data_IF_044274290015
#
_entry.id   IF_044274290015
#
_cell.length_a   1.000
_cell.length_b   1.000
_cell.length_c   1.000
_cell.angle_alpha   90.00
_cell.angle_beta   90.00
_cell.angle_gamma   90.00
#
_symmetry.space_group_name_H-M   'P 1'
#
loop_
_entity.id
_entity.type
_entity.pdbx_description
1 polymer ?
#
# COMPACT_ATOMS: atom_id res chain seq x y z
N UNK A 1 -13.41 -5.34 -26.67
CA UNK A 1 -14.26 -4.94 -26.12
C UNK A 1 -15.45 -5.92 -25.75
N UNK A 2 -15.37 -6.57 -24.28
CA UNK A 2 -16.81 -7.31 -24.14
C UNK A 2 -17.13 -7.04 -22.74
N UNK A 3 -18.63 -6.87 -23.33
CA UNK A 3 -19.49 -6.41 -22.40
C UNK A 3 -20.34 -7.16 -22.15
N UNK A 4 -20.77 -7.34 -20.90
CA UNK A 4 -22.07 -8.00 -20.29
C UNK A 4 -22.55 -8.02 -19.37
N UNK A 5 -24.34 -8.07 -19.47
CA UNK A 5 -25.66 -7.01 -19.08
C UNK A 5 -26.00 -8.09 -18.49
N UNK A 6 -26.07 -8.50 -16.83
CA UNK A 6 -26.85 -9.15 -15.71
C UNK A 6 -27.70 -7.94 -15.44
N UNK A 7 -28.96 -8.63 -15.21
CA UNK A 7 -30.19 -7.93 -14.68
C UNK A 7 -30.63 -9.04 -13.57
N UNK A 8 -30.24 -8.27 -12.67
CA UNK A 8 -31.44 -8.62 -11.63
C UNK A 8 -32.58 -8.01 -11.50
N UNK A 9 -33.42 -9.25 -11.25
CA UNK A 9 -35.28 -8.59 -11.35
C UNK A 9 -35.55 -9.05 -9.74
N UNK A 10 -36.16 -8.17 -9.15
CA UNK A 10 -37.30 -8.38 -8.12
C UNK A 10 -37.77 -7.19 -7.52
N UNK A 11 -39.40 -7.73 -7.66
CA UNK A 11 -39.98 -6.79 -7.42
C UNK A 11 -40.60 -6.19 -6.16
N UNK A 12 -39.77 -7.01 -4.99
CA UNK A 12 -39.74 -6.74 -3.66
C UNK A 12 -39.13 -5.31 -3.12
N UNK A 13 -37.77 -5.06 -3.77
CA UNK A 13 -37.06 -3.85 -3.52
C UNK A 13 -36.11 -3.34 -4.48
N UNK A 14 -36.86 -2.11 -4.42
CA UNK A 14 -36.32 -1.16 -6.04
C UNK A 14 -35.39 -1.28 -5.73
N UNK A 15 -34.74 -0.39 -4.58
CA UNK A 15 -33.39 -0.09 -4.15
C UNK A 15 -32.43 -1.17 -4.70
N UNK A 16 -32.76 -2.56 -4.42
CA UNK A 16 -31.80 -3.41 -4.42
C UNK A 16 -31.76 -4.21 -6.03
N UNK A 17 -32.28 -3.24 -7.10
CA UNK A 17 -33.18 -3.96 -8.21
C UNK A 17 -32.45 -3.21 -9.36
N UNK A 18 -31.58 -2.02 -8.56
CA UNK A 18 -30.98 -1.53 -9.97
C UNK A 18 -29.65 -2.34 -10.49
N UNK A 19 -29.95 -2.43 -12.34
CA UNK A 19 -29.36 -3.59 -12.82
C UNK A 19 -27.66 -2.92 -12.68
N UNK A 20 -26.72 -3.37 -13.26
CA UNK A 20 -24.88 -3.46 -13.34
C UNK A 20 -24.88 -3.74 -14.31
N UNK A 21 -24.01 -3.43 -15.23
CA UNK A 21 -23.01 -3.66 -16.41
C UNK A 21 -21.87 -3.64 -16.23
N UNK A 22 -20.83 -4.68 -16.31
CA UNK A 22 -19.85 -5.19 -16.41
C UNK A 22 -18.54 -4.65 -18.10
N UNK A 23 -17.85 -4.23 -18.25
CA UNK A 23 -17.18 -3.75 -19.18
C UNK A 23 -15.72 -4.42 -18.72
N UNK A 24 -14.63 -4.39 -19.94
CA UNK A 24 -13.40 -4.34 -19.74
C UNK A 24 -12.52 -3.67 -20.75
N UNK A 25 -11.68 -2.65 -20.65
CA UNK A 25 -10.88 -2.20 -21.28
C UNK A 25 -9.30 -2.30 -21.09
N UNK A 26 -8.87 -2.17 -22.26
CA UNK A 26 -7.90 -1.99 -22.61
C UNK A 26 -6.75 -0.87 -23.23
N UNK A 27 -5.78 -0.27 -22.50
CA UNK A 27 -4.72 1.00 -22.82
C UNK A 27 -4.67 0.41 -24.46
N UNK A 28 -4.59 1.81 -25.32
CA UNK A 28 -4.19 2.00 -26.23
C UNK A 28 -2.55 2.28 -26.74
N UNK A 29 -2.40 2.41 -25.47
CA UNK A 29 -0.72 2.94 -25.16
C UNK A 29 -0.10 2.59 -23.49
N UNK A 30 1.28 2.42 -24.02
CA UNK A 30 1.79 2.74 -22.52
C UNK A 30 1.07 3.37 -21.57
N UNK A 31 1.24 2.66 -20.22
CA UNK A 31 0.86 3.79 -19.11
C UNK A 31 1.71 3.97 -17.81
N UNK A 32 1.53 5.66 -17.10
CA UNK A 32 2.58 5.80 -16.62
C UNK A 32 2.43 5.28 -14.95
N UNK A 33 2.82 5.00 -14.71
CA UNK A 33 2.98 4.63 -13.02
C UNK A 33 2.30 6.11 -12.14
N UNK A 34 1.12 5.52 -11.74
CA UNK A 34 0.08 6.63 -11.35
C UNK A 34 -0.46 7.47 -11.97
N UNK A 35 -0.56 6.92 -12.96
CA UNK A 35 -1.97 7.78 -14.20
C UNK A 35 -3.14 6.99 -13.79
N UNK A 36 -3.72 8.15 -13.84
CA UNK A 36 -5.35 8.07 -13.47
C UNK A 36 -6.11 7.62 -14.82
N UNK A 37 -6.63 6.54 -14.95
CA UNK A 37 -7.39 6.76 -16.38
C UNK A 37 -8.73 6.32 -15.73
N UNK A 38 -10.06 7.96 -16.32
CA UNK A 38 -11.01 8.03 -16.24
C UNK A 38 -11.92 7.25 -17.44
N UNK A 39 -12.57 6.84 -17.17
CA UNK A 39 -13.70 5.82 -17.84
C UNK A 39 -15.22 6.31 -17.68
N UNK A 40 -15.99 6.07 -19.07
CA UNK A 40 -17.38 6.67 -18.48
C UNK A 40 -18.00 5.80 -19.95
N UNK A 41 -19.32 5.85 -20.02
CA UNK A 41 -19.62 4.74 -21.21
C UNK A 41 -20.94 5.48 -21.13
N UNK A 42 -21.48 5.09 -22.81
CA UNK A 42 -23.05 5.70 -22.85
C UNK A 42 -23.45 4.20 -23.44
N UNK A 43 -24.98 4.51 -22.56
CA UNK A 43 -25.67 3.56 -22.45
C UNK A 43 -27.08 3.50 -23.54
N UNK A 44 -27.02 2.97 -24.49
CA UNK A 44 -28.32 3.08 -25.35
C UNK A 44 -29.52 2.44 -25.24
N UNK A 45 -30.98 2.83 -25.00
CA UNK A 45 -31.95 2.19 -24.63
C UNK A 45 -33.01 2.73 -26.18
N UNK A 46 -32.88 1.37 -26.84
CA UNK A 46 -33.54 1.42 -28.50
C UNK A 46 -33.77 2.68 -29.03
N UNK A 47 -34.36 3.84 -29.54
CA UNK A 47 -33.87 4.83 -30.17
C UNK A 47 -33.77 6.47 -30.13
N UNK A 48 -34.16 6.23 -27.83
CA UNK A 48 -33.45 7.48 -27.50
C UNK A 48 -32.12 7.92 -27.47
N UNK A 49 -32.03 8.96 -26.86
CA UNK A 49 -30.36 9.37 -26.74
C UNK A 49 -29.74 8.80 -25.94
N UNK A 50 -28.54 8.28 -26.12
CA UNK A 50 -27.51 7.28 -24.63
C UNK A 50 -27.41 8.19 -23.69
N UNK A 51 -27.48 7.71 -22.56
CA UNK A 51 -27.16 7.68 -21.39
C UNK A 51 -25.78 7.76 -20.88
N UNK A 52 -25.46 8.75 -20.18
CA UNK A 52 -23.92 8.94 -19.67
C UNK A 52 -23.83 7.85 -18.48
N UNK A 53 -23.01 7.45 -18.58
CA UNK A 53 -22.87 6.47 -16.97
C UNK A 53 -21.92 7.54 -16.20
N UNK A 54 -22.02 7.09 -14.52
CA UNK A 54 -20.66 7.79 -13.79
C UNK A 54 -19.30 7.83 -14.45
N UNK A 55 -18.43 8.50 -14.06
CA UNK A 55 -17.00 8.07 -14.04
C UNK A 55 -16.27 6.98 -13.41
N UNK A 56 -15.67 5.82 -13.76
CA UNK A 56 -14.92 5.26 -13.05
C UNK A 56 -13.31 5.62 -13.36
N UNK A 57 -12.83 5.84 -12.01
CA UNK A 57 -11.41 5.87 -12.17
C UNK A 57 -10.60 4.89 -11.80
N UNK A 58 -9.77 4.37 -12.78
CA UNK A 58 -8.97 3.46 -12.47
C UNK A 58 -7.14 3.71 -12.42
N UNK A 59 -6.34 3.62 -11.53
CA UNK A 59 -5.04 4.59 -11.03
C UNK A 59 -3.64 2.75 -11.25
N UNK A 60 -3.05 3.32 -12.17
CA UNK A 60 -2.34 2.14 -12.75
C UNK A 60 -0.86 2.23 -11.19
N UNK A 61 -0.77 1.01 -10.52
CA UNK A 61 0.73 1.21 -10.04
C UNK A 61 1.36 -0.26 -10.37
N UNK A 62 2.84 0.74 -11.44
CA UNK A 62 3.75 -0.66 -11.19
C UNK A 62 4.23 -1.13 -10.03
N UNK A 63 4.53 -2.22 -9.69
CA UNK A 63 5.59 -2.58 -8.92
C UNK A 63 6.21 -2.70 -9.69
N UNK A 64 7.04 -1.81 -10.05
CA UNK A 64 9.00 -1.47 -9.78
C UNK A 64 9.39 -2.74 -9.05
N UNK A 65 10.78 -3.81 -8.81
CA UNK A 65 11.03 -4.23 -7.38
C UNK A 65 11.22 -2.58 -6.90
N UNK A 66 10.59 -3.15 -5.10
CA UNK A 66 10.47 -2.11 -4.22
C UNK A 66 12.57 -1.97 -4.41
N UNK A 67 12.40 -0.69 -4.30
CA UNK A 67 14.27 -0.44 -4.04
C UNK A 67 14.32 -0.56 -2.20
N UNK A 68 15.31 -1.01 -1.59
CA UNK A 68 15.62 -0.99 -0.63
C UNK A 68 15.86 0.13 -0.02
N UNK A 69 15.45 0.47 0.83
CA UNK A 69 15.21 1.54 1.47
C UNK A 69 16.43 1.98 2.98
N UNK A 70 16.67 2.65 3.50
CA UNK A 70 17.61 2.21 4.80
C UNK A 70 16.83 2.79 5.85
N UNK A 71 16.68 2.05 6.96
CA UNK A 71 15.74 2.36 8.60
C UNK A 71 17.44 2.93 9.58
N UNK A 72 17.60 4.58 9.73
CA UNK A 72 18.24 4.80 11.07
C UNK A 72 17.38 4.53 12.63
N UNK A 73 18.21 3.31 12.87
CA UNK A 73 17.99 3.23 13.91
C UNK A 73 18.84 3.38 15.38
N UNK A 74 18.43 4.14 16.23
CA UNK A 74 19.33 4.92 17.21
C UNK A 74 18.54 5.27 18.90
N UNK A 75 19.44 4.69 19.54
CA UNK A 75 21.05 4.34 19.66
C UNK A 75 21.31 2.86 18.99
N UNK A 76 22.63 3.15 18.60
CA UNK A 76 22.95 1.71 18.08
C UNK A 76 24.70 1.85 18.29
N UNK A 77 25.09 0.82 19.36
CA UNK A 77 24.21 -0.41 20.36
C UNK A 77 23.24 0.21 20.80
N UNK A 78 22.06 -0.54 21.34
CA UNK A 78 20.74 -0.47 22.25
C UNK A 78 21.18 -0.97 23.59
N UNK A 79 20.09 -0.67 24.07
CA UNK A 79 20.07 -1.49 25.78
C UNK A 79 18.08 -1.91 25.87
N UNK A 80 17.91 -0.77 25.89
CA UNK A 80 16.45 -0.66 26.49
C UNK A 80 15.56 -0.35 25.44
N UNK A 81 15.20 0.62 24.65
CA UNK A 81 14.86 1.12 23.57
C UNK A 81 15.34 1.66 22.33
N UNK A 82 14.90 1.86 21.72
CA UNK A 82 15.05 2.33 19.85
C UNK A 82 14.00 3.18 19.51
N UNK A 83 14.86 4.45 18.89
CA UNK A 83 14.46 5.05 17.89
C UNK A 83 14.20 4.64 16.33
N UNK A 84 13.01 4.59 15.53
CA UNK A 84 13.47 3.99 14.25
C UNK A 84 12.62 5.01 13.20
N UNK A 85 13.67 5.30 12.13
CA UNK A 85 13.02 5.99 11.43
C UNK A 85 13.62 6.06 10.17
N UNK A 86 12.59 5.89 9.14
CA UNK A 86 12.39 5.55 7.65
C UNK A 86 13.61 6.54 7.07
N UNK A 87 14.51 6.15 5.74
CA UNK A 87 15.05 7.13 5.26
C UNK A 87 14.85 7.79 4.15
N UNK A 88 14.33 9.31 4.01
CA UNK A 88 14.27 9.91 2.85
C UNK A 88 14.86 9.98 1.88
N UNK A 89 16.29 9.53 2.21
CA UNK A 89 17.27 9.99 1.13
C UNK A 89 17.74 11.24 1.07
N UNK A 90 18.58 11.95 0.18
CA UNK A 90 18.95 12.83 0.10
C UNK A 90 18.11 14.02 -0.62
N UNK A 91 17.33 13.74 -1.34
CA UNK A 91 16.37 14.42 -2.45
C UNK A 91 15.00 14.82 -2.03
N UNK A 92 14.90 13.53 -0.95
CA UNK A 92 13.55 13.54 -0.39
C UNK A 92 12.95 14.23 1.11
N UNK A 93 12.52 15.38 1.02
CA UNK A 93 12.68 16.04 3.04
C UNK A 93 11.95 15.08 3.66
N UNK A 94 10.61 14.74 3.88
CA UNK A 94 9.66 13.98 4.02
C UNK A 94 10.31 12.96 4.60
N UNK A 95 10.21 12.56 5.76
CA UNK A 95 10.51 11.19 6.83
C UNK A 95 9.43 10.19 6.22
N UNK A 96 9.57 8.85 5.75
CA UNK A 96 8.30 8.11 5.47
C UNK A 96 7.44 7.61 6.61
N UNK A 97 6.33 7.32 6.52
CA UNK A 97 5.30 6.99 7.44
C UNK A 97 5.14 5.81 7.56
N UNK A 98 6.09 4.94 8.48
CA UNK A 98 6.17 3.24 8.35
C UNK A 98 5.24 3.01 9.09
N UNK A 99 4.09 1.84 8.31
CA UNK A 99 2.73 1.39 9.23
C UNK A 99 3.44 -0.53 9.86
N UNK A 100 4.17 -1.07 9.38
CA UNK A 100 4.88 -2.01 10.13
C UNK A 100 6.20 -2.12 10.12
N UNK A 101 6.58 -2.68 10.89
CA UNK A 101 7.79 -2.85 11.32
C UNK A 101 8.30 -4.12 12.55
N UNK A 102 9.18 -5.26 11.61
CA UNK A 102 9.57 -6.58 12.00
C UNK A 102 10.77 -6.12 12.49
N UNK A 103 10.91 -7.20 13.44
CA UNK A 103 12.47 -6.88 14.24
C UNK A 103 12.68 -8.85 14.18
N UNK A 104 13.60 -8.57 13.73
CA UNK A 104 14.81 -10.11 13.65
C UNK A 104 15.65 -11.14 13.81
N UNK A 105 15.40 -11.76 14.15
CA UNK A 105 16.76 -12.38 15.19
C UNK A 105 17.94 -12.66 13.72
N UNK A 106 19.51 -13.07 14.05
CA UNK A 106 19.97 -14.03 13.02
C UNK A 106 19.64 -14.81 12.04
N UNK A 107 18.59 -15.81 12.49
CA UNK A 107 17.98 -16.82 12.19
C UNK A 107 16.89 -16.60 11.15
N UNK A 108 16.32 -15.23 11.18
CA UNK A 108 15.23 -14.47 10.66
C UNK A 108 14.15 -14.91 11.20
N UNK A 109 13.89 -15.48 12.60
CA UNK A 109 12.84 -15.30 13.14
C UNK A 109 12.79 -14.45 13.48
N UNK A 110 11.26 -13.99 13.17
CA UNK A 110 10.54 -12.52 13.87
C UNK A 110 10.22 -12.46 15.47
N UNK A 111 10.69 -11.90 16.10
CA UNK A 111 10.60 -11.70 17.73
C UNK A 111 10.09 -10.55 18.10
N UNK A 112 9.59 -9.46 17.78
CA UNK A 112 9.05 -8.37 17.50
C UNK A 112 8.34 -7.62 16.25
N UNK A 113 6.83 -7.42 16.46
CA UNK A 113 6.40 -6.69 15.50
C UNK A 113 5.53 -5.83 15.84
N UNK A 114 5.80 -4.28 14.69
CA UNK A 114 5.40 -3.57 15.59
C UNK A 114 4.22 -2.79 14.23
N UNK A 115 3.23 -2.47 14.70
CA UNK A 115 2.06 -1.90 14.14
C UNK A 115 1.79 -0.41 14.25
N UNK A 116 2.69 0.85 13.52
CA UNK A 116 2.68 2.19 13.58
C UNK A 116 1.34 2.52 12.79
N UNK A 117 0.36 3.63 13.08
CA UNK A 117 -0.81 4.40 12.30
C UNK A 117 -0.24 5.66 11.88
N UNK A 118 0.64 6.38 12.57
CA UNK A 118 0.80 7.67 12.67
C UNK A 118 1.95 8.56 12.91
N UNK A 119 2.92 7.48 13.42
CA UNK A 119 4.19 8.06 14.61
C UNK A 119 5.02 7.93 13.10
N UNK A 120 6.03 9.50 12.54
CA UNK A 120 7.35 9.02 11.84
C UNK A 120 8.69 8.61 12.56
N UNK A 121 8.35 8.74 14.20
CA UNK A 121 9.39 7.95 14.91
C UNK A 121 9.10 7.29 15.61
N UNK A 122 9.34 5.96 15.44
CA UNK A 122 8.30 4.95 16.04
C UNK A 122 9.52 4.51 16.97
N UNK A 123 8.85 4.12 18.76
CA UNK A 123 9.27 3.81 19.75
C UNK A 123 9.15 2.64 19.74
N UNK A 124 10.39 1.56 20.60
CA UNK A 124 10.37 0.40 20.44
C UNK A 124 11.11 0.03 21.30
N UNK A 125 10.76 -0.85 22.49
CA UNK A 125 11.12 -1.67 23.76
C UNK A 125 12.05 -2.55 23.32
N UNK A 126 12.69 -2.87 23.48
CA UNK A 126 13.36 -4.19 23.56
C UNK A 126 14.40 -4.41 24.72
N UNK A 127 14.35 -4.15 25.55
CA UNK A 127 14.81 -4.62 27.10
C UNK A 127 14.36 -6.01 27.19
N UNK A 128 13.42 -6.68 26.99
CA UNK A 128 13.47 -8.15 26.45
C UNK A 128 14.13 -9.28 25.74
N UNK A 129 14.66 -8.68 24.70
CA UNK A 129 15.57 -9.47 23.98
C UNK A 129 17.13 -9.41 24.26
N UNK A 130 17.43 -10.70 24.09
CA UNK A 130 18.94 -11.25 24.39
C UNK A 130 19.98 -10.52 23.94
N UNK A 131 20.66 -9.66 24.43
CA UNK A 131 21.96 -9.00 23.87
C UNK A 131 22.66 -9.94 22.18
N UNK A 132 22.73 -9.83 20.92
CA UNK A 132 23.24 -9.97 19.64
C UNK A 132 22.72 -8.96 19.02
N UNK A 133 22.82 -9.20 17.63
CA UNK A 133 22.32 -8.89 16.11
C UNK A 133 20.86 -9.07 15.91
N UNK A 134 20.36 -7.81 14.96
CA UNK A 134 18.81 -7.75 15.17
C UNK A 134 18.33 -6.97 14.07
N UNK A 135 17.74 -7.97 12.71
CA UNK A 135 17.18 -6.86 11.40
C UNK A 135 16.48 -6.39 12.03
N UNK A 136 16.21 -5.56 10.94
CA UNK A 136 14.43 -4.63 10.97
C UNK A 136 13.88 -4.86 9.92
N UNK A 137 12.75 -4.74 9.44
CA UNK A 137 12.55 -4.67 8.23
C UNK A 137 10.99 -3.67 8.31
N UNK A 138 11.06 -2.72 7.05
CA UNK A 138 9.70 -1.89 7.90
C UNK A 138 8.98 -1.81 6.35
N UNK A 139 8.01 -1.05 6.28
CA UNK A 139 7.07 -0.70 5.07
C UNK A 139 6.04 0.43 5.37
N UNK A 140 5.91 0.98 4.18
CA UNK A 140 5.23 2.32 4.07
C UNK A 140 4.14 1.79 3.81
N UNK A 141 3.04 2.84 3.74
CA UNK A 141 1.28 2.82 2.93
C UNK A 141 1.68 2.68 1.58
N UNK A 142 2.46 2.85 0.71
CA UNK A 142 2.74 2.21 -1.00
C UNK A 142 3.44 1.32 -1.04
N UNK A 143 3.79 0.48 0.02
CA UNK A 143 5.01 -0.69 -0.26
C UNK A 143 6.18 -0.88 -0.27
N UNK A 144 6.49 0.31 -0.11
CA UNK A 144 8.00 0.91 -0.11
C UNK A 144 9.40 0.14 1.12
N UNK A 145 9.64 -0.79 0.96
CA UNK A 145 10.59 -1.69 1.84
C UNK A 145 11.71 -1.02 2.53
N UNK A 146 11.91 -0.83 3.58
CA UNK A 146 13.31 -0.16 4.22
C UNK A 146 13.70 -1.13 5.34
N UNK A 147 14.94 -1.69 5.57
CA UNK A 147 15.94 -2.04 6.24
C UNK A 147 16.85 -1.59 7.28
N UNK A 148 17.56 -2.01 8.00
CA UNK A 148 17.83 -1.70 9.21
C UNK A 148 18.63 -2.81 10.02
N UNK A 149 19.92 -2.64 10.31
CA UNK A 149 20.38 -3.65 11.39
C UNK A 149 20.71 -2.63 13.18
N UNK A 150 20.65 -3.09 13.93
CA UNK A 150 20.76 -2.98 15.06
C UNK A 150 21.58 -3.92 15.89
N UNK A 151 22.67 -3.65 17.02
CA UNK A 151 23.14 -4.40 17.91
C UNK A 151 22.86 -4.10 19.49
N UNK A 152 22.08 -5.19 19.85
CA UNK A 152 21.87 -5.05 21.66
C UNK A 152 23.05 -5.52 22.95
N UNK A 153 22.91 -4.28 23.39
CA UNK A 153 24.22 -5.34 24.28
C UNK A 153 23.16 -5.48 25.69
#
# INVERSE_FOLDING_TARGET
>A
MLSSVKKIYGTSNEAESHGFFNYTIKPKSVVKDGERIENSVLIYFDYEDPLQSNIVVNTIKYTCKPDVKSLHIFPNPATDLVNIVGDAGDIQKDIPLLHTIKISNFTGGVVLEINNREEYNIKAEIGQLAPGIYYLSGYDYDGQIYQGKMIKL
#
